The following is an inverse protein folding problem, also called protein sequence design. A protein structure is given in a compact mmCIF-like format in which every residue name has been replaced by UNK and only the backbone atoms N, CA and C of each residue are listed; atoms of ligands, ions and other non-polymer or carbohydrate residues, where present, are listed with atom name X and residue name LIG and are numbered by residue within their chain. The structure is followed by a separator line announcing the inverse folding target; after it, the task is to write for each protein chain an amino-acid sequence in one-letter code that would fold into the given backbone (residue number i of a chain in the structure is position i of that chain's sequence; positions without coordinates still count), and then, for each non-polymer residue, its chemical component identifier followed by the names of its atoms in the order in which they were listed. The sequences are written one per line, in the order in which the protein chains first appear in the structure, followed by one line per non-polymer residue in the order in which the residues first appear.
data_IF_082661663203
#
_entry.id   IF_082661663203
#
_cell.length_a   1.000
_cell.length_b   1.000
_cell.length_c   1.000
_cell.angle_alpha   90.00
_cell.angle_beta   90.00
_cell.angle_gamma   90.00
#
_symmetry.space_group_name_H-M   'P 1'
#
loop_
_entity.id
_entity.type
_entity.pdbx_description
1 polymer ?
#
# COMPACT_ATOMS: atom_id res chain seq x y z
N UNK A 1 27.10 16.55 -6.04
CA UNK A 1 26.31 16.64 -4.51
C UNK A 1 24.96 16.48 -4.42
N UNK A 2 24.95 15.30 -4.01
CA UNK A 2 23.47 14.86 -3.86
C UNK A 2 22.76 16.12 -2.80
N UNK A 3 21.87 17.25 -3.42
CA UNK A 3 20.95 17.57 -2.40
C UNK A 3 19.78 16.26 -1.86
N UNK A 4 20.11 16.36 -0.79
CA UNK A 4 19.08 15.24 0.22
C UNK A 4 18.05 16.19 -0.10
N UNK A 5 16.87 15.13 -0.15
CA UNK A 5 15.75 16.20 -0.24
C UNK A 5 15.00 16.65 1.12
N UNK A 6 14.42 17.34 1.41
CA UNK A 6 14.02 17.83 2.88
C UNK A 6 13.14 16.99 3.21
N UNK A 7 13.62 15.89 4.10
CA UNK A 7 12.07 15.12 4.79
C UNK A 7 11.96 15.37 5.72
N UNK A 8 10.25 15.58 5.77
CA UNK A 8 9.66 16.28 7.20
C UNK A 8 8.41 14.52 7.44
N UNK A 9 8.50 14.85 8.54
CA UNK A 9 7.71 13.75 9.75
C UNK A 9 6.48 14.17 10.47
N UNK A 10 5.37 13.85 10.15
CA UNK A 10 4.23 14.97 11.10
C UNK A 10 3.37 13.08 11.20
N UNK A 11 2.58 13.63 12.22
CA UNK A 11 0.97 12.57 12.37
C UNK A 11 -0.14 13.15 12.55
N UNK A 12 -1.10 12.86 11.53
CA UNK A 12 -2.20 13.61 11.38
C UNK A 12 -3.70 12.68 11.75
N UNK A 13 -4.82 13.57 12.09
CA UNK A 13 -6.07 13.01 11.89
C UNK A 13 -6.42 11.79 10.84
N UNK A 14 -7.09 10.96 11.37
CA UNK A 14 -7.86 9.99 10.37
C UNK A 14 -8.99 9.52 10.94
N UNK A 15 -9.72 8.69 10.52
CA UNK A 15 -10.99 7.90 11.19
C UNK A 15 -10.74 7.58 12.33
N UNK A 16 -12.08 7.76 13.20
CA UNK A 16 -12.05 6.67 14.34
C UNK A 16 -11.20 7.11 15.31
N UNK A 17 -10.34 8.57 15.35
CA UNK A 17 -9.86 8.80 16.27
C UNK A 17 -8.51 8.45 16.25
N UNK A 18 -7.50 7.74 14.91
CA UNK A 18 -6.36 7.35 14.88
C UNK A 18 -5.83 8.38 14.33
N UNK A 19 -4.22 8.58 14.85
CA UNK A 19 -3.28 9.65 14.10
C UNK A 19 -2.33 8.42 13.52
N UNK A 20 -2.28 9.18 12.24
CA UNK A 20 -1.18 8.25 11.20
C UNK A 20 -0.05 9.13 11.03
N UNK A 21 0.89 8.42 10.92
CA UNK A 21 2.44 8.89 10.86
C UNK A 21 2.23 9.28 9.29
N UNK A 22 2.99 10.33 8.65
CA UNK A 22 2.93 10.31 7.30
C UNK A 22 4.29 11.01 7.18
N UNK A 23 5.40 10.91 6.56
CA UNK A 23 6.77 11.00 5.98
C UNK A 23 6.54 12.11 4.66
N UNK A 24 7.25 12.74 4.52
CA UNK A 24 6.93 13.49 3.24
C UNK A 24 8.47 13.81 2.70
N UNK A 25 8.58 14.30 1.39
CA UNK A 25 9.80 14.67 0.51
C UNK A 25 9.60 15.75 -0.17
N UNK A 26 10.19 17.14 -0.06
CA UNK A 26 10.18 18.19 -0.84
C UNK A 26 11.14 18.13 -1.84
N UNK A 27 10.71 18.08 -2.98
CA UNK A 27 11.67 18.91 -4.42
C UNK A 27 11.76 19.85 -4.26
N UNK A 28 13.29 20.02 -4.79
CA UNK A 28 14.05 20.73 -4.48
C UNK A 28 13.91 22.39 -5.51
N UNK A 29 12.86 21.93 -6.28
CA UNK A 29 12.88 23.30 -7.13
C UNK A 29 11.11 22.75 -7.00
N UNK A 30 9.70 23.89 -7.61
CA UNK A 30 8.24 23.46 -7.57
C UNK A 30 7.91 22.70 -7.98
N UNK A 31 7.06 21.25 -7.29
CA UNK A 31 6.44 20.15 -7.87
C UNK A 31 5.73 20.16 -8.93
N UNK A 32 5.94 19.18 -9.65
CA UNK A 32 5.26 19.28 -11.07
C UNK A 32 3.89 17.99 -11.02
N UNK A 33 3.91 17.49 -9.53
CA UNK A 33 3.40 16.67 -8.97
C UNK A 33 3.03 15.63 -7.66
N UNK A 34 2.47 15.42 -7.44
CA UNK A 34 2.18 14.92 -6.04
C UNK A 34 1.97 13.06 -6.00
N UNK A 35 2.93 12.20 -5.35
CA UNK A 35 3.08 10.86 -5.16
C UNK A 35 2.83 10.80 -3.93
N UNK A 36 1.48 9.46 -3.89
CA UNK A 36 1.03 9.00 -2.21
C UNK A 36 1.66 7.89 -2.40
N UNK A 37 2.35 7.18 -1.50
CA UNK A 37 3.09 5.75 -1.44
C UNK A 37 2.20 5.53 -0.25
N UNK A 38 1.61 3.83 -0.14
CA UNK A 38 0.84 2.95 0.32
C UNK A 38 1.58 1.91 0.62
N UNK A 39 2.05 1.38 1.60
CA UNK A 39 3.35 -0.11 1.87
C UNK A 39 2.23 -0.91 2.29
N UNK A 40 2.96 -2.41 1.77
CA UNK A 40 2.07 -3.10 2.39
C UNK A 40 2.32 -3.95 3.57
N UNK A 41 2.31 -5.27 3.45
CA UNK A 41 2.26 -5.98 5.25
C UNK A 41 4.12 -5.96 5.38
N UNK A 42 4.38 -6.19 6.83
CA UNK A 42 5.86 -6.32 6.99
C UNK A 42 6.76 -4.73 6.31
N UNK A 43 6.15 -3.88 6.38
CA UNK A 43 6.29 -2.10 5.64
C UNK A 43 6.14 -1.28 6.53
N UNK A 44 6.51 -0.18 6.29
CA UNK A 44 6.05 1.43 6.84
C UNK A 44 6.57 1.83 5.91
N UNK A 45 6.49 3.30 5.86
CA UNK A 45 7.32 4.71 5.29
C UNK A 45 8.43 4.95 5.31
N UNK A 46 9.14 4.25 6.08
CA UNK A 46 10.91 4.43 6.52
C UNK A 46 11.37 3.55 5.33
N UNK A 47 11.19 2.45 4.95
CA UNK A 47 11.13 1.52 3.92
C UNK A 47 11.47 2.25 2.66
N UNK A 48 10.76 3.38 2.82
CA UNK A 48 10.45 3.88 1.00
C UNK A 48 11.70 5.87 1.14
N UNK A 49 12.67 5.46 2.15
CA UNK A 49 13.58 6.32 2.47
C UNK A 49 14.45 6.84 0.81
N UNK A 50 14.97 5.95 0.31
CA UNK A 50 15.43 6.04 -1.28
C UNK A 50 14.76 6.17 -2.22
N UNK A 51 13.52 5.90 -2.43
CA UNK A 51 12.34 5.90 -3.46
C UNK A 51 11.93 7.04 -3.25
N UNK A 52 11.03 7.47 -2.02
CA UNK A 52 11.13 9.00 -1.77
C UNK A 52 12.13 10.02 -2.19
N UNK A 53 12.98 9.52 -2.10
CA UNK A 53 13.86 10.50 -2.28
C UNK A 53 14.37 10.81 -4.14
N UNK A 54 14.54 9.58 -4.27
CA UNK A 54 14.85 9.68 -5.71
C UNK A 54 13.41 10.12 -6.55
N UNK A 55 11.91 10.06 -6.06
CA UNK A 55 10.97 10.41 -6.57
C UNK A 55 11.22 12.24 -6.68
N UNK A 56 11.45 12.70 -5.15
CA UNK A 56 11.71 14.24 -5.00
C UNK A 56 12.53 14.40 -6.04
N UNK A 57 13.85 14.20 -6.49
CA UNK A 57 14.27 14.70 -7.30
C UNK A 57 14.11 14.40 -8.61
N UNK A 58 13.18 13.83 -8.71
CA UNK A 58 12.49 13.79 -10.29
C UNK A 58 11.54 14.98 -10.02
N UNK A 59 11.39 15.80 -9.45
CA UNK A 59 10.21 16.98 -9.33
C UNK A 59 8.66 16.47 -8.52
N UNK A 60 8.87 15.22 -8.02
CA UNK A 60 7.30 15.28 -7.27
C UNK A 60 7.20 15.54 -5.72
N UNK A 61 6.18 16.04 -5.47
CA UNK A 61 6.18 16.14 -4.05
C UNK A 61 5.64 14.41 -3.54
N UNK A 62 6.64 14.10 -2.44
CA UNK A 62 6.11 12.73 -2.06
C UNK A 62 5.63 12.80 -0.97
N UNK A 63 4.60 11.45 -0.70
CA UNK A 63 3.79 11.73 0.86
C UNK A 63 3.92 9.83 0.69
N UNK A 64 4.73 9.13 1.71
CA UNK A 64 4.07 7.77 2.39
C UNK A 64 3.61 7.90 3.61
N UNK A 65 2.96 7.20 3.97
CA UNK A 65 2.04 6.90 5.32
C UNK A 65 2.43 5.65 5.97
N UNK A 66 2.20 5.67 7.13
CA UNK A 66 2.18 4.56 7.78
C UNK A 66 0.67 4.06 7.96
N UNK A 67 0.19 3.05 7.65
CA UNK A 67 -1.24 2.48 7.62
C UNK A 67 -1.30 2.37 9.31
N UNK A 68 -2.63 2.75 9.56
CA UNK A 68 -2.79 2.17 11.62
C UNK A 68 -2.35 1.09 11.69
N UNK A 69 -2.20 0.67 13.28
CA UNK A 69 -1.49 -0.36 13.61
C UNK A 69 -0.11 -1.16 13.13
N UNK A 70 0.79 0.10 12.00
CA UNK A 70 2.04 -0.08 11.43
C UNK A 70 3.19 1.15 11.67
N UNK A 71 4.17 0.74 11.47
CA UNK A 71 5.34 1.46 11.92
C UNK A 71 5.15 2.66 12.93
N UNK A 72 5.05 3.91 13.12
CA UNK A 72 4.72 4.73 13.60
C UNK A 72 3.42 5.39 14.38
N UNK A 73 2.58 4.72 13.37
CA UNK A 73 1.20 5.19 13.29
C UNK A 73 0.03 4.52 14.75
N UNK A 74 -0.92 5.26 15.06
CA UNK A 74 -1.25 4.80 15.75
C UNK A 74 -2.23 3.20 15.70
N UNK A 75 -2.82 2.93 16.88
CA UNK A 75 -3.89 1.51 16.38
C UNK A 75 -3.22 0.32 17.11
N UNK A 76 -4.49 -0.90 17.11
CA UNK A 76 -3.55 -1.85 17.48
C UNK A 76 -2.46 -2.54 16.68
N UNK A 77 -1.48 -3.16 16.84
CA UNK A 77 -0.30 -3.35 15.80
C UNK A 77 -1.27 -4.57 14.84
N UNK A 78 -1.13 -4.53 14.09
CA UNK A 78 -0.81 -5.05 12.23
C UNK A 78 -2.90 -5.31 12.53
N UNK A 79 -3.41 -4.83 14.00
CA UNK A 79 -5.00 -5.42 13.31
C UNK A 79 -5.79 -4.03 12.54
N UNK A 80 -6.81 -4.87 11.38
CA UNK A 80 -7.58 -4.08 11.36
C UNK A 80 -9.04 -5.05 10.94
N UNK A 81 -10.26 -4.17 11.27
CA UNK A 81 -11.11 -4.76 10.82
C UNK A 81 -11.92 -4.93 9.30
N UNK A 82 -11.66 -4.13 8.57
CA UNK A 82 -12.39 -3.75 7.70
C UNK A 82 -11.29 -2.97 6.59
N UNK A 83 -11.06 -3.23 5.30
CA UNK A 83 -10.25 -2.81 4.37
C UNK A 83 -10.22 -0.75 4.72
N UNK A 84 -11.68 -0.92 4.53
CA UNK A 84 -12.01 0.57 4.47
C UNK A 84 -11.04 1.63 5.40
N UNK A 85 -10.97 1.08 6.59
CA UNK A 85 -10.37 1.69 8.07
C UNK A 85 -8.54 2.36 7.44
N UNK A 86 -8.03 1.29 6.59
CA UNK A 86 -7.05 1.58 5.61
C UNK A 86 -7.28 2.34 4.37
N UNK A 87 -7.86 2.53 4.17
CA UNK A 87 -8.28 2.98 2.62
C UNK A 87 -8.99 4.66 3.40
N UNK A 88 -9.54 4.66 4.86
CA UNK A 88 -9.69 6.18 5.22
C UNK A 88 -8.11 6.74 5.53
N UNK A 89 -7.27 5.77 6.04
CA UNK A 89 -5.63 6.76 6.18
C UNK A 89 -4.89 6.85 5.09
N UNK A 90 -5.26 6.30 3.52
CA UNK A 90 -4.96 6.33 2.60
C UNK A 90 -5.80 7.68 1.97
N UNK A 91 -6.98 8.03 2.16
CA UNK A 91 -7.54 9.29 1.96
C UNK A 91 -7.42 10.81 2.86
N UNK A 92 -7.04 10.62 4.30
CA UNK A 92 -6.24 11.65 4.80
C UNK A 92 -5.52 12.11 4.11
N UNK A 93 -4.16 10.90 3.81
CA UNK A 93 -3.01 11.34 3.24
C UNK A 93 -3.06 12.03 1.86
N UNK A 94 -4.27 11.69 1.26
CA UNK A 94 -4.36 12.14 0.13
C UNK A 94 -5.10 13.80 0.13
N UNK A 95 -6.10 14.23 1.19
CA UNK A 95 -6.45 15.18 1.63
C UNK A 95 -5.37 16.49 2.07
N UNK A 96 -4.07 15.58 3.42
CA UNK A 96 -3.41 16.24 3.61
C UNK A 96 -2.49 16.99 2.12
N UNK A 97 -1.58 16.36 1.41
CA UNK A 97 -1.33 16.35 0.13
C UNK A 97 -1.68 17.52 -0.87
N UNK A 98 -2.93 17.25 -1.28
CA UNK A 98 -3.71 18.15 -1.77
C UNK A 98 -4.03 19.40 -1.59
N UNK A 99 -3.99 19.49 -0.03
CA UNK A 99 -3.93 21.08 0.55
C UNK A 99 -2.50 21.43 0.77
N UNK A 100 -1.47 21.08 1.03
CA UNK A 100 -0.06 21.54 0.96
C UNK A 100 0.17 21.89 -1.62
N UNK A 101 -0.41 21.25 -1.73
CA UNK A 101 -0.10 20.98 -3.19
C UNK A 101 -1.17 21.26 -4.31
N UNK A 102 -2.14 22.46 -3.96
CA UNK A 102 -3.49 22.72 -4.58
C UNK A 102 -3.32 22.66 -5.96
N UNK A 103 -3.70 21.75 -6.65
CA UNK A 103 -4.28 22.17 -8.13
C UNK A 103 -3.10 21.41 -9.14
N UNK A 104 -2.11 20.32 -8.10
CA UNK A 104 -1.37 19.71 -9.09
C UNK A 104 -1.73 17.93 -8.93
N UNK A 105 -1.17 17.43 -10.17
CA UNK A 105 -1.50 16.18 -10.50
C UNK A 105 -1.24 15.62 -9.37
N UNK A 106 -2.10 14.63 -8.63
CA UNK A 106 -1.93 13.53 -7.67
C UNK A 106 -1.94 11.76 -8.32
N UNK A 107 -0.98 11.17 -7.96
CA UNK A 107 -0.59 9.50 -7.98
C UNK A 107 -0.87 9.31 -6.76
N UNK A 108 -1.15 7.82 -6.91
CA UNK A 108 -1.23 6.99 -5.80
C UNK A 108 -0.36 6.03 -6.34
N UNK A 109 0.75 5.54 -5.13
CA UNK A 109 1.09 4.09 -5.83
C UNK A 109 0.62 3.60 -4.40
N UNK A 110 0.62 2.22 -4.73
CA UNK A 110 0.62 0.92 -3.39
C UNK A 110 1.24 -0.55 -3.96
N UNK A 111 2.22 -0.84 -3.11
CA UNK A 111 2.86 -1.71 -3.09
C UNK A 111 2.33 -3.00 -2.18
N UNK A 112 2.28 -3.76 -3.17
CA UNK A 112 1.71 -5.30 -2.28
C UNK A 112 0.17 -5.36 -1.69
N UNK A 113 0.62 -5.74 -0.38
CA UNK A 113 -0.84 -5.04 0.47
C UNK A 113 -1.52 -3.61 0.58
N UNK A 114 -0.35 -3.24 0.37
CA UNK A 114 -0.84 -1.50 -0.45
C UNK A 114 -1.80 -1.28 -1.38
N UNK A 115 -1.05 -1.95 -2.02
CA UNK A 115 -1.97 -1.87 -3.32
C UNK A 115 -3.17 -2.46 -3.45
N UNK A 116 -3.50 -3.51 -2.65
CA UNK A 116 -5.19 -4.01 -2.38
C UNK A 116 -6.17 -2.40 -1.83
N UNK A 117 -5.24 -2.15 -0.78
CA UNK A 117 -5.75 -0.82 -0.38
C UNK A 117 -6.27 0.22 -1.27
N UNK A 118 -4.67 0.66 -1.67
CA UNK A 118 -4.60 1.56 -3.00
C UNK A 118 -5.83 1.41 -4.06
N UNK A 119 -6.33 -0.06 -4.46
CA UNK A 119 -7.27 -0.28 -5.74
C UNK A 119 -8.70 -0.09 -5.06
N UNK A 120 -8.44 -0.43 -4.19
CA UNK A 120 -10.28 0.23 -3.23
C UNK A 120 -10.70 1.16 -2.69
N UNK A 121 -9.31 2.12 -2.48
CA UNK A 121 -9.95 3.54 -2.56
C UNK A 121 -9.55 4.20 -4.13
N UNK A 122 -8.70 3.30 -4.96
CA UNK A 122 -9.19 4.09 -6.40
C UNK A 122 -10.74 3.64 -7.08
N UNK A 123 -11.38 2.38 -6.51
CA UNK A 123 -12.80 2.34 -6.70
C UNK A 123 -14.10 3.33 -6.69
N UNK A 124 -13.72 3.53 -5.43
CA UNK A 124 -14.35 4.84 -4.68
C UNK A 124 -14.03 6.42 -5.22
N UNK A 125 -12.89 6.84 -5.50
CA UNK A 125 -12.38 8.05 -5.23
C UNK A 125 -11.38 8.06 -6.50
N UNK A 126 -11.40 7.59 -7.71
CA UNK A 126 -10.30 7.93 -8.58
C UNK A 126 -10.66 9.14 -9.76
N UNK A 127 -11.66 9.79 -9.03
CA UNK A 127 -11.75 10.89 -9.92
C UNK A 127 -10.88 12.06 -9.52
N UNK A 128 -10.49 11.68 -7.75
CA UNK A 128 -9.55 12.46 -7.31
C UNK A 128 -7.96 12.41 -7.56
N UNK A 129 -7.85 11.02 -8.66
CA UNK A 129 -6.42 11.37 -8.76
C UNK A 129 -6.57 11.14 -10.29
N UNK A 130 -4.91 11.63 -10.76
CA UNK A 130 -4.62 11.68 -11.90
C UNK A 130 -4.26 10.22 -13.05
N UNK A 131 -3.49 9.34 -11.57
CA UNK A 131 -3.15 7.91 -12.32
C UNK A 131 -2.73 7.11 -10.97
N UNK A 132 -3.06 5.86 -11.14
CA UNK A 132 -2.67 4.88 -10.00
C UNK A 132 -1.64 3.81 -10.36
N UNK A 133 -0.36 4.03 -9.40
CA UNK A 133 0.63 2.54 -9.72
C UNK A 133 0.51 1.72 -9.01
N UNK A 134 0.63 0.51 -9.67
CA UNK A 134 0.31 -0.94 -8.59
C UNK A 134 1.76 -1.80 -8.68
N UNK A 135 2.49 -1.94 -7.53
CA UNK A 135 3.37 -2.78 -7.89
C UNK A 135 3.40 -3.97 -6.89
N UNK A 136 4.38 -5.05 -7.33
CA UNK A 136 4.07 -6.30 -6.41
C UNK A 136 2.58 -6.82 -5.88
N UNK A 137 1.44 -6.54 -6.89
CA UNK A 137 0.39 -6.39 -6.14
C UNK A 137 -0.32 -7.64 -5.20
N UNK A 138 -0.54 -7.73 -4.38
CA UNK A 138 -0.94 -8.73 -3.41
C UNK A 138 -2.52 -9.14 -3.66
N UNK A 139 -2.88 -8.83 -4.67
CA UNK A 139 -4.32 -9.73 -5.31
C UNK A 139 -4.03 -11.02 -5.24
N UNK A 140 -5.25 -12.07 -4.78
CA UNK A 140 -5.38 -13.10 -5.08
C UNK A 140 -4.32 -13.72 -3.88
N UNK A 141 -4.48 -13.50 -2.32
CA UNK A 141 -3.76 -14.85 -1.57
C UNK A 141 -3.38 -16.02 -1.87
N UNK A 142 -2.08 -16.68 -1.99
CA UNK A 142 -1.78 -18.12 -2.80
C UNK A 142 -2.47 -19.17 -1.37
N UNK A 143 -3.57 -19.09 -1.43
CA UNK A 143 -4.25 -19.78 -0.37
C UNK A 143 -5.46 -20.93 -1.19
N UNK A 144 -5.88 -22.21 -0.80
CA UNK A 144 -7.13 -22.89 -1.10
C UNK A 144 -8.44 -22.10 -0.58
N UNK A 145 -9.56 -22.03 -1.64
CA UNK A 145 -10.93 -21.12 -1.21
C UNK A 145 -11.07 -22.09 -0.31
N UNK A 146 -11.08 -23.01 0.71
CA UNK A 146 -11.74 -23.16 1.49
C UNK A 146 -10.54 -22.84 2.89
N UNK A 147 -9.30 -22.98 2.51
CA UNK A 147 -8.53 -22.36 3.99
C UNK A 147 -8.86 -20.56 3.97
N UNK A 148 -9.39 -19.81 2.98
CA UNK A 148 -10.14 -18.44 2.91
C UNK A 148 -11.26 -18.62 3.59
N UNK A 149 -11.83 -19.33 3.11
CA UNK A 149 -13.01 -19.57 4.20
C UNK A 149 -13.00 -19.92 5.01
N UNK A 150 -12.73 -20.69 5.89
CA UNK A 150 -11.88 -21.02 7.31
C UNK A 150 -11.57 -19.68 8.27
N UNK A 151 -10.48 -19.05 7.00
CA UNK A 151 -9.72 -17.69 7.90
C UNK A 151 -11.20 -16.51 8.36
N UNK A 152 -12.36 -16.55 7.27
CA UNK A 152 -13.44 -15.72 7.43
C UNK A 152 -14.24 -16.01 8.61
N UNK A 153 -14.53 -17.34 8.36
CA UNK A 153 -15.29 -18.17 9.76
C UNK A 153 -14.37 -18.06 11.44
N UNK A 154 -12.56 -18.04 11.24
CA UNK A 154 -12.40 -17.92 12.46
C UNK A 154 -11.99 -15.89 12.51
N UNK A 155 -12.46 -15.49 11.82
CA UNK A 155 -12.14 -14.13 12.45
C UNK A 155 -12.84 -13.92 13.07
N UNK A 156 -14.35 -13.91 12.73
CA UNK A 156 -15.62 -13.56 13.74
C UNK A 156 -15.61 -14.88 15.81
N UNK A 157 -14.59 -15.81 15.77
CA UNK A 157 -14.54 -16.27 17.06
C UNK A 157 -13.00 -16.08 17.59
N UNK A 158 -12.31 -15.73 17.09
CA UNK A 158 -10.93 -15.49 17.26
C UNK A 158 -10.09 -14.77 16.38
N UNK A 159 -10.78 -13.05 16.34
CA UNK A 159 -10.26 -12.17 15.34
C UNK A 159 -8.67 -12.19 15.41
N UNK A 160 -8.31 -12.05 16.34
CA UNK A 160 -6.89 -11.81 16.96
C UNK A 160 -6.14 -13.02 17.03
N UNK A 161 -6.23 -13.86 16.29
CA UNK A 161 -5.45 -15.06 15.98
C UNK A 161 -4.56 -14.47 15.02
N UNK A 162 -2.98 -15.23 15.17
CA UNK A 162 -1.82 -15.07 13.98
C UNK A 162 -2.03 -16.11 13.10
N UNK A 163 -2.58 -16.08 12.03
CA UNK A 163 -2.56 -16.66 10.72
C UNK A 163 -1.81 -16.78 9.59
N UNK A 164 -1.25 -15.90 9.53
CA UNK A 164 -0.36 -15.25 8.32
C UNK A 164 0.95 -14.82 8.78
N UNK A 165 2.23 -15.53 8.56
CA UNK A 165 3.67 -14.65 8.71
C UNK A 165 3.63 -14.88 7.75
N UNK A 166 4.62 -13.72 6.68
CA UNK A 166 5.65 -13.87 5.75
C UNK A 166 6.98 -13.57 6.30
N UNK A 167 7.96 -14.12 5.54
CA UNK A 167 9.16 -14.37 5.88
C UNK A 167 10.26 -12.98 4.33
N UNK A 168 10.65 -12.58 5.01
CA UNK A 168 11.34 -11.20 4.65
C UNK A 168 12.35 -12.29 3.48
N UNK A 169 12.75 -13.10 3.91
CA UNK A 169 13.83 -13.72 2.41
C UNK A 169 13.04 -13.94 1.44
N UNK A 170 11.42 -14.11 1.32
CA UNK A 170 10.70 -14.39 0.37
C UNK A 170 10.69 -12.82 -1.25
N UNK A 171 10.79 -11.19 0.32
CA UNK A 171 10.87 -10.39 -0.37
C UNK A 171 12.34 -9.69 -1.56
N UNK A 172 13.09 -10.28 -0.71
CA UNK A 172 14.69 -9.87 -1.56
C UNK A 172 15.53 -11.14 -1.80
N UNK A 173 16.16 -10.79 -2.92
CA UNK A 173 17.55 -11.54 -2.96
C UNK A 173 18.95 -11.52 -2.37
N UNK A 174 18.72 -9.77 -2.13
CA UNK A 174 19.67 -9.27 -1.37
C UNK A 174 19.79 -9.67 0.11
N UNK A 175 20.93 -10.03 0.71
CA UNK A 175 20.85 -10.55 2.02
C UNK A 175 21.21 -9.17 3.02
N UNK A 176 21.84 -8.24 2.55
CA UNK A 176 22.11 -7.13 3.32
C UNK A 176 20.70 -6.42 2.73
N UNK A 177 19.32 -6.56 2.22
CA UNK A 177 18.12 -5.95 2.28
C UNK A 177 17.35 -6.96 3.05
N UNK A 178 18.07 -8.62 3.38
CA UNK A 178 16.64 -9.04 4.10
C UNK A 178 17.41 -8.67 5.60
N UNK A 179 18.31 -8.61 5.53
CA UNK A 179 19.21 -8.40 7.32
C UNK A 179 18.72 -6.85 7.74
N UNK A 180 18.39 -6.28 6.91
CA UNK A 180 17.50 -4.81 7.45
C UNK A 180 16.27 -5.31 7.74
N UNK A 181 14.99 -5.72 6.62
CA UNK A 181 14.03 -5.80 7.15
C UNK A 181 13.94 -6.82 8.45
N UNK A 182 14.82 -7.95 8.82
CA UNK A 182 15.18 -8.67 9.80
C UNK A 182 15.23 -8.15 11.02
N UNK A 183 15.96 -7.00 11.00
CA UNK A 183 16.25 -5.97 12.44
C UNK A 183 15.59 -4.98 12.46
N UNK A 184 14.58 -4.81 11.89
CA UNK A 184 13.79 -3.44 11.99
C UNK A 184 12.37 -3.83 12.37
N UNK A 185 12.63 -2.82 14.13
CA UNK A 185 11.83 -3.31 15.47
C UNK A 185 10.19 -2.76 14.95
N UNK A 186 10.07 -1.96 14.01
CA UNK A 186 9.07 -1.96 13.21
C UNK A 186 7.76 -2.69 12.87
N UNK A 187 8.71 -3.46 12.29
CA UNK A 187 8.02 -5.22 11.63
C UNK A 187 8.13 -6.06 12.48
N UNK A 188 9.22 -5.95 13.98
CA UNK A 188 9.50 -7.18 13.89
C UNK A 188 8.09 -7.96 14.67
N UNK A 189 8.84 -9.64 14.67
CA UNK A 189 7.25 -10.22 14.95
C UNK A 189 5.75 -9.80 14.03
N UNK A 190 5.78 -9.48 12.95
CA UNK A 190 4.76 -9.37 12.38
C UNK A 190 3.92 -10.33 11.93
N UNK A 191 2.85 -10.72 12.71
CA UNK A 191 1.69 -11.66 12.30
C UNK A 191 0.58 -11.52 11.77
N UNK A 192 0.01 -11.27 10.98
CA UNK A 192 -1.37 -11.05 10.55
C UNK A 192 -2.30 -11.86 10.47
N UNK A 193 -3.37 -10.91 12.08
CA UNK A 193 -4.71 -11.70 12.39
C UNK A 193 -5.12 -12.21 11.30
N UNK A 194 -6.22 -13.17 12.20
CA UNK A 194 -7.58 -13.68 11.02
C UNK A 194 -8.23 -12.54 10.73
N UNK A 195 -8.67 -11.82 11.50
CA UNK A 195 -9.64 -10.40 10.97
C UNK A 195 -8.87 -9.83 9.75
N UNK A 196 -7.44 -9.17 10.05
CA UNK A 196 -6.84 -8.46 9.37
C UNK A 196 -6.67 -9.24 7.78
N UNK A 197 -6.57 -10.11 7.92
CA UNK A 197 -6.57 -11.16 6.35
C UNK A 197 -8.00 -11.48 5.79
N UNK A 198 -9.04 -11.94 6.60
CA UNK A 198 -10.15 -11.79 6.55
C UNK A 198 -10.32 -10.12 5.28
N UNK A 199 -10.53 -9.34 5.90
CA UNK A 199 -10.84 -7.91 5.52
C UNK A 199 -9.82 -7.88 3.81
N UNK A 200 -8.72 -8.06 3.98
CA UNK A 200 -8.00 -8.01 2.51
C UNK A 200 -8.94 -9.10 1.55
N UNK A 201 -9.49 -10.29 1.83
CA UNK A 201 -9.35 -11.30 1.43
C UNK A 201 -11.16 -10.94 0.95
N UNK A 202 -11.91 -10.47 1.80
CA UNK A 202 -12.95 -10.03 1.01
C UNK A 202 -12.79 -8.75 0.00
N UNK A 203 -12.24 -7.76 0.47
CA UNK A 203 -11.77 -6.75 -0.57
C UNK A 203 -11.05 -7.26 -1.34
N UNK A 204 -10.33 -8.53 -1.75
CA UNK A 204 -9.63 -9.00 -2.86
C UNK A 204 -11.19 -9.47 -4.10
N UNK A 205 -11.99 -10.34 -3.00
CA UNK A 205 -13.28 -10.20 -3.81
C UNK A 205 -14.09 -9.43 -4.33
N UNK A 206 -14.25 -8.12 -3.66
CA UNK A 206 -14.90 -6.91 -4.25
C UNK A 206 -14.23 -6.69 -5.52
N UNK A 207 -12.64 -6.63 -5.53
CA UNK A 207 -11.94 -6.07 -6.23
C UNK A 207 -11.90 -6.97 -7.82
N UNK A 208 -12.08 -7.94 -7.53
CA UNK A 208 -12.13 -9.27 -8.52
C UNK A 208 -13.61 -8.74 -9.37
N UNK A 209 -14.58 -8.44 -8.72
CA UNK A 209 -15.70 -7.71 -9.69
C UNK A 209 -15.96 -6.68 -10.07
N UNK A 210 -15.32 -5.85 -9.18
CA UNK A 210 -15.56 -4.51 -9.81
C UNK A 210 -14.09 -3.61 -10.89
N UNK A 211 -12.98 -4.18 -10.93
CA UNK A 211 -11.82 -3.85 -11.68
C UNK A 211 -12.61 -3.40 -12.88
N UNK A 212 -13.23 -3.65 -13.44
CA UNK A 212 -14.20 -2.98 -14.70
C UNK A 212 -13.83 -1.56 -14.50
N UNK A 213 -14.79 -1.32 -13.27
CA UNK A 213 -14.53 0.01 -13.08
C UNK A 213 -13.53 1.21 -12.60
N UNK A 214 -12.40 0.62 -12.99
CA UNK A 214 -11.13 1.19 -12.41
C UNK A 214 -11.01 1.89 -14.05
N UNK A 215 -11.46 3.49 -14.42
CA UNK A 215 -10.73 3.86 -15.56
C UNK A 215 -10.17 4.62 -15.83
N UNK A 216 -9.34 5.16 -14.21
CA UNK A 216 -8.07 6.38 -14.61
C UNK A 216 -7.02 5.82 -15.20
N UNK A 217 -5.97 6.38 -15.55
CA UNK A 217 -4.63 5.88 -15.73
C UNK A 217 -3.81 4.65 -15.06
N UNK A 218 -3.61 3.45 -15.72
CA UNK A 218 -2.85 2.82 -14.28
C UNK A 218 -1.78 2.46 -14.93
N UNK A 219 -0.54 2.65 -14.13
CA UNK A 219 0.64 1.56 -14.25
C UNK A 219 0.76 0.26 -13.58
N UNK A 220 1.06 -1.33 -13.93
CA UNK A 220 1.36 -1.94 -13.12
C UNK A 220 2.59 -2.63 -13.14
N UNK A 221 3.76 -2.99 -12.00
CA UNK A 221 4.77 -3.58 -12.51
C UNK A 221 4.60 -5.07 -11.18
N UNK A 222 5.28 -6.23 -11.73
CA UNK A 222 5.29 -7.02 -11.01
C UNK A 222 6.70 -7.68 -11.38
N UNK A 223 7.69 -7.96 -10.45
CA UNK A 223 8.45 -9.13 -10.87
C UNK A 223 8.06 -10.47 -11.11
N UNK A 224 8.47 -10.83 -11.76
CA UNK A 224 8.37 -12.67 -12.61
C UNK A 224 8.32 -13.76 -11.65
N UNK A 225 9.41 -13.38 -10.75
CA UNK A 225 10.26 -14.38 -9.81
C UNK A 225 10.11 -14.14 -8.06
N UNK A 226 8.75 -13.25 -8.30
CA UNK A 226 8.13 -12.94 -7.03
C UNK A 226 7.95 -13.85 -6.06
N UNK A 227 8.14 -14.13 -4.82
CA UNK A 227 7.63 -15.26 -4.31
C UNK A 227 6.76 -15.23 -3.18
N UNK A 228 6.63 -13.55 -2.79
CA UNK A 228 5.63 -13.33 -1.39
C UNK A 228 3.82 -13.05 -1.70
N UNK A 229 4.15 -12.32 -3.59
CA UNK A 229 2.90 -12.53 -4.13
C UNK A 229 2.70 -13.14 -5.57
N UNK A 230 1.91 -13.38 -6.39
CA UNK A 230 1.61 -13.92 -7.73
C UNK A 230 1.45 -13.12 -8.71
N UNK A 231 2.44 -13.28 -9.77
CA UNK A 231 2.46 -12.08 -11.10
C UNK A 231 1.42 -12.10 -11.51
N UNK A 232 0.59 -13.70 -11.26
CA UNK A 232 -1.13 -13.88 -12.37
C UNK A 232 -1.87 -13.01 -12.05
N UNK A 233 -1.62 -12.27 -10.66
CA UNK A 233 -3.26 -11.25 -10.08
C UNK A 233 -2.78 -9.93 -10.34
N UNK A 234 -1.49 -9.32 -10.55
CA UNK A 234 -1.27 -7.92 -11.45
C UNK A 234 -1.37 -8.13 -13.05
N UNK A 235 -1.51 -9.54 -13.78
CA UNK A 235 -1.90 -9.87 -15.09
C UNK A 235 -3.48 -9.68 -15.06
N UNK A 236 -4.29 -10.46 -14.10
CA UNK A 236 -5.80 -10.22 -14.00
C UNK A 236 -6.48 -9.10 -13.38
N UNK A 237 -5.40 -8.22 -13.13
CA UNK A 237 -5.82 -6.62 -13.16
C UNK A 237 -5.65 -6.21 -14.20
N UNK A 238 -4.61 -6.02 -14.58
CA UNK A 238 -4.35 -5.40 -16.21
C UNK A 238 -5.29 -5.73 -17.12
N UNK A 239 -6.06 -7.20 -17.17
CA UNK A 239 -6.60 -7.94 -18.18
C UNK A 239 -7.83 -6.90 -17.91
N UNK A 240 -8.38 -6.84 -16.54
CA UNK A 240 -10.00 -6.49 -16.18
C UNK A 240 -10.01 -5.43 -16.15
N UNK A 241 -9.22 -4.43 -16.05
CA UNK A 241 -9.25 -3.16 -15.11
C UNK A 241 -9.76 -2.32 -16.60
N UNK A 242 -11.20 -1.46 -16.43
CA UNK A 242 -11.81 -0.42 -17.61
C UNK A 242 -10.86 0.54 -18.09
N UNK A 243 -9.47 0.82 -17.44
CA UNK A 243 -8.84 1.63 -18.03
C UNK A 243 -8.42 1.71 -19.41
N UNK A 244 -8.45 2.69 -20.26
CA UNK A 244 -7.78 2.44 -21.61
C UNK A 244 -6.19 3.11 -21.92
N UNK A 245 -5.94 3.74 -20.64
CA UNK A 245 -4.68 4.26 -20.53
C UNK A 245 -4.24 2.78 -19.27
N UNK A 246 -3.65 1.66 -19.61
CA UNK A 246 -2.68 0.74 -18.75
C UNK A 246 -1.56 0.39 -19.43
N UNK A 247 -0.77 0.39 -18.77
CA UNK A 247 0.33 -0.40 -18.90
C UNK A 247 0.91 -1.50 -18.09
N UNK A 248 1.32 -2.75 -18.48
CA UNK A 248 1.84 -3.95 -17.24
C UNK A 248 3.30 -4.12 -17.83
N UNK A 249 4.30 -3.96 -16.57
CA UNK A 249 5.57 -4.26 -16.72
C UNK A 249 5.72 -5.15 -15.62
N UNK A 250 6.52 -6.47 -16.52
CA UNK A 250 7.09 -7.70 -16.11
C UNK A 250 8.30 -7.85 -15.90
#
# INVERSE_FOLDING_TARGET
MSVLANVHEERIDSSKGIRIFVRSWTPPSAPRGVLVICHGVNSHSGQYLWAGAQFASAGLAVFALDLRGRGQSDGERFYVEHVDDYVSDVAATIALAKSRYPGLPVFLLGHSAGGVVSASYVLDHQSELTGFICESFAFQVPAPGFALAAIKGLSHLAPRLPVLTLKNEDFSRDPDAVARLNSDPLTANESQPAITVAALVRADERLRQEFPRITLPVLIMHGTDDKATVCHGSEFFHQTAGSRDKTLKL
#
